data_IF_772798633597
#
_entry.id   IF_772798633597
#
_cell.length_a   1.000
_cell.length_b   1.000
_cell.length_c   1.000
_cell.angle_alpha   90.00
_cell.angle_beta   90.00
_cell.angle_gamma   90.00
#
_symmetry.space_group_name_H-M   'P 1'
#
loop_
_entity.id
_entity.type
_entity.pdbx_description
1 polymer ?
#
# COMPACT_ATOMS: atom_id res chain seq x y z
N UNK A 1 -56.04 22.22 64.67
CA UNK A 1 -54.92 23.31 63.78
C UNK A 1 -54.23 23.02 62.47
N UNK A 2 -53.82 21.34 62.67
CA UNK A 2 -53.05 20.83 61.93
C UNK A 2 -53.59 20.55 60.61
N UNK A 3 -55.10 20.13 60.70
CA UNK A 3 -55.93 19.86 59.07
C UNK A 3 -56.22 20.56 58.52
N UNK A 4 -56.36 22.07 59.47
CA UNK A 4 -56.35 23.60 58.41
C UNK A 4 -55.55 24.34 57.75
N UNK A 5 -53.96 23.84 58.33
CA UNK A 5 -53.19 24.23 57.53
C UNK A 5 -52.93 23.16 56.25
N UNK A 6 -52.64 21.98 56.63
CA UNK A 6 -52.86 21.08 55.37
C UNK A 6 -53.83 21.10 54.46
N UNK A 7 -55.20 21.54 54.45
CA UNK A 7 -56.43 22.32 53.10
C UNK A 7 -55.64 23.21 52.73
N UNK A 8 -54.86 24.33 53.82
CA UNK A 8 -54.82 25.70 53.08
C UNK A 8 -53.36 25.43 52.03
N UNK A 9 -52.72 24.59 52.38
CA UNK A 9 -51.54 23.72 51.45
C UNK A 9 -52.23 23.31 50.23
N UNK A 10 -52.93 22.22 50.35
CA UNK A 10 -54.04 21.50 49.34
C UNK A 10 -54.49 22.47 47.97
N UNK A 11 -55.18 23.64 48.91
CA UNK A 11 -55.66 24.80 48.47
C UNK A 11 -54.87 25.53 47.37
N UNK A 12 -53.63 25.44 47.72
CA UNK A 12 -52.37 26.32 47.26
C UNK A 12 -51.95 25.88 46.36
N UNK A 13 -51.73 24.15 46.01
CA UNK A 13 -51.03 23.70 45.48
C UNK A 13 -52.09 23.13 44.20
N UNK A 14 -53.66 23.26 44.60
CA UNK A 14 -54.47 23.13 43.33
C UNK A 14 -54.78 25.00 42.56
N UNK A 15 -54.04 25.66 43.15
CA UNK A 15 -54.03 27.15 42.27
C UNK A 15 -53.06 26.73 41.92
N UNK A 16 -51.82 26.25 41.74
CA UNK A 16 -50.53 26.14 41.25
C UNK A 16 -50.36 24.96 40.19
N UNK A 17 -51.55 24.30 39.74
CA UNK A 17 -51.71 23.70 38.02
C UNK A 17 -51.91 24.31 37.25
N UNK A 18 -51.45 24.21 36.06
CA UNK A 18 -51.51 25.11 34.78
C UNK A 18 -53.04 24.59 34.78
N UNK A 19 -53.86 25.29 34.20
CA UNK A 19 -55.41 25.31 33.36
C UNK A 19 -55.23 24.34 32.01
N UNK A 20 -55.79 23.23 32.07
CA UNK A 20 -56.49 22.28 31.06
C UNK A 20 -55.68 22.82 29.67
N UNK A 21 -55.16 22.37 28.89
CA UNK A 21 -54.67 22.95 27.70
C UNK A 21 -56.53 23.32 27.25
N UNK A 22 -56.09 24.52 26.49
CA UNK A 22 -57.33 25.15 25.60
C UNK A 22 -57.48 24.31 24.30
N UNK A 23 -58.84 24.23 24.40
CA UNK A 23 -59.30 23.28 22.77
C UNK A 23 -58.62 23.69 21.74
N UNK A 24 -58.37 25.16 21.18
CA UNK A 24 -57.78 25.57 20.59
C UNK A 24 -56.16 25.53 20.14
N UNK A 25 -55.47 24.96 21.39
CA UNK A 25 -54.09 24.50 21.49
C UNK A 25 -54.37 23.09 20.94
N UNK A 26 -54.76 22.53 21.72
CA UNK A 26 -55.26 20.87 20.99
C UNK A 26 -55.22 21.03 19.42
N UNK A 27 -56.40 22.16 18.96
CA UNK A 27 -56.83 21.81 17.40
C UNK A 27 -55.43 22.18 16.92
N UNK A 28 -54.54 23.05 17.29
CA UNK A 28 -53.46 23.81 16.74
C UNK A 28 -52.13 22.44 16.73
N UNK A 29 -52.18 21.66 17.78
CA UNK A 29 -51.24 20.68 17.91
C UNK A 29 -51.48 19.90 16.66
N UNK A 30 -52.91 19.51 16.52
CA UNK A 30 -53.44 18.21 15.91
C UNK A 30 -52.99 18.56 14.15
N UNK A 31 -53.43 19.81 13.72
CA UNK A 31 -53.08 20.55 12.72
C UNK A 31 -51.46 20.38 12.59
N UNK A 32 -50.72 20.60 13.58
CA UNK A 32 -49.20 20.58 13.05
C UNK A 32 -48.61 19.12 12.82
N UNK A 33 -49.75 18.11 13.89
CA UNK A 33 -48.83 16.84 13.70
C UNK A 33 -49.56 16.11 12.46
N UNK A 34 -50.45 16.32 11.76
CA UNK A 34 -50.95 16.63 10.46
C UNK A 34 -49.71 16.30 9.29
N UNK A 35 -49.36 17.81 9.57
CA UNK A 35 -48.56 18.02 8.78
C UNK A 35 -47.20 17.32 8.51
N UNK A 36 -46.50 16.94 9.98
CA UNK A 36 -45.51 15.73 9.92
C UNK A 36 -46.00 14.50 9.93
N UNK A 37 -47.01 14.05 9.20
CA UNK A 37 -47.16 12.80 8.99
C UNK A 37 -46.56 12.02 8.41
N UNK A 38 -45.45 10.88 8.05
CA UNK A 38 -44.72 10.44 6.91
C UNK A 38 -45.07 10.12 5.53
N UNK A 39 -45.33 11.15 4.53
CA UNK A 39 -46.02 10.98 3.69
C UNK A 39 -45.56 9.76 3.02
N UNK A 40 -46.71 8.61 2.94
CA UNK A 40 -46.55 6.69 2.21
C UNK A 40 -46.03 7.04 0.71
N UNK A 41 -45.35 7.74 0.52
CA UNK A 41 -44.95 7.09 -0.84
C UNK A 41 -45.20 6.09 -1.10
N UNK A 42 -46.10 5.38 -2.15
CA UNK A 42 -46.17 4.51 -2.44
C UNK A 42 -45.39 4.49 -4.05
N UNK A 43 -44.05 4.62 -4.14
CA UNK A 43 -42.93 4.19 -4.82
C UNK A 43 -43.38 3.26 -5.85
N UNK A 44 -43.97 2.96 -7.04
CA UNK A 44 -44.07 1.96 -7.79
C UNK A 44 -42.84 0.83 -7.66
N UNK A 45 -42.50 -0.02 -6.81
CA UNK A 45 -41.46 -0.65 -6.63
C UNK A 45 -40.47 -1.06 -8.25
N UNK A 46 -41.40 -1.54 -9.41
CA UNK A 46 -40.99 -2.45 -10.32
C UNK A 46 -40.96 -1.25 -11.28
N UNK A 47 -40.80 -0.41 -11.50
CA UNK A 47 -40.57 1.04 -11.65
C UNK A 47 -39.50 1.76 -11.93
N UNK A 48 -38.46 1.40 -10.49
CA UNK A 48 -37.89 1.62 -9.94
C UNK A 48 -36.76 1.03 -9.99
N UNK A 49 -37.22 -0.28 -9.79
CA UNK A 49 -36.49 -1.84 -9.94
C UNK A 49 -35.69 -1.66 -12.02
N UNK A 50 -36.22 -1.75 -12.47
CA UNK A 50 -36.46 -1.42 -14.11
C UNK A 50 -35.59 -0.16 -14.18
N UNK A 51 -35.18 1.00 -13.40
CA UNK A 51 -34.69 1.88 -13.85
C UNK A 51 -33.33 1.72 -13.46
N UNK A 52 -33.31 1.04 -12.28
CA UNK A 52 -32.00 0.64 -11.40
C UNK A 52 -31.46 -0.56 -11.73
N UNK A 53 -31.97 -1.37 -12.62
CA UNK A 53 -31.43 -2.57 -13.58
C UNK A 53 -30.85 -1.96 -14.62
N UNK A 54 -31.38 -0.79 -15.50
CA UNK A 54 -30.83 -0.44 -16.66
C UNK A 54 -29.08 0.50 -16.56
N UNK A 55 -29.09 1.02 -15.28
CA UNK A 55 -28.33 1.64 -14.58
C UNK A 55 -26.88 0.77 -14.61
N UNK A 56 -27.43 -0.10 -13.66
CA UNK A 56 -26.77 -1.63 -13.69
C UNK A 56 -26.03 -1.88 -14.67
N UNK A 57 -26.79 -1.77 -15.81
CA UNK A 57 -25.95 -2.93 -16.78
C UNK A 57 -25.02 -1.89 -17.75
N UNK A 58 -25.61 -0.45 -17.64
CA UNK A 58 -24.61 0.46 -18.09
C UNK A 58 -23.22 0.15 -17.48
N UNK A 59 -23.55 0.65 -16.33
CA UNK A 59 -22.23 0.24 -15.10
C UNK A 59 -21.42 -0.68 -15.25
N UNK A 60 -22.07 -2.00 -15.37
CA UNK A 60 -21.40 -3.39 -15.88
C UNK A 60 -20.73 -3.36 -17.07
N UNK A 61 -21.13 -2.72 -17.95
CA UNK A 61 -20.46 -2.52 -19.62
C UNK A 61 -19.24 -1.48 -19.18
N UNK A 62 -19.18 -0.54 -18.48
CA UNK A 62 -18.67 0.37 -18.51
C UNK A 62 -17.27 0.11 -17.51
N UNK A 63 -17.81 -0.84 -16.62
CA UNK A 63 -16.67 -1.66 -15.60
C UNK A 63 -15.71 -2.43 -16.56
N UNK A 64 -16.51 -3.44 -17.17
CA UNK A 64 -15.79 -4.56 -18.01
C UNK A 64 -14.80 -3.97 -19.38
N UNK A 65 -15.38 -2.88 -19.87
CA UNK A 65 -14.46 -2.07 -20.77
C UNK A 65 -13.36 -1.23 -20.20
N UNK A 66 -13.19 -0.86 -19.14
CA UNK A 66 -12.31 -0.69 -18.26
C UNK A 66 -11.31 -1.51 -17.48
N UNK A 67 -11.97 -3.08 -17.22
CA UNK A 67 -10.90 -3.97 -16.94
C UNK A 67 -10.44 -4.37 -18.60
N UNK A 68 -10.93 -4.43 -19.35
CA UNK A 68 -10.23 -5.09 -20.56
C UNK A 68 -8.95 -4.02 -21.11
N UNK A 69 -8.87 -2.85 -20.65
CA UNK A 69 -8.22 -1.84 -21.23
C UNK A 69 -6.97 -1.81 -19.81
N UNK A 70 -7.30 -2.10 -18.98
CA UNK A 70 -6.38 -2.23 -17.93
C UNK A 70 -5.28 -3.42 -18.29
N UNK A 71 -5.61 -4.57 -18.63
CA UNK A 71 -5.37 -5.66 -18.69
C UNK A 71 -4.35 -5.59 -19.80
N UNK A 72 -4.83 -4.85 -21.06
CA UNK A 72 -4.10 -4.55 -22.39
C UNK A 72 -2.62 -3.75 -21.71
N UNK A 73 -3.38 -2.89 -20.97
CA UNK A 73 -2.12 -1.63 -20.79
C UNK A 73 -0.93 -2.17 -19.77
N UNK A 74 -1.57 -3.39 -18.73
CA UNK A 74 -0.34 -4.10 -17.87
C UNK A 74 0.37 -5.18 -18.95
N UNK A 75 -0.48 -5.75 -19.63
CA UNK A 75 0.17 -6.34 -20.97
C UNK A 75 1.57 -6.01 -21.53
N UNK A 76 1.36 -4.81 -22.90
CA UNK A 76 1.76 -4.08 -22.86
C UNK A 76 3.06 -3.44 -22.26
N UNK A 77 2.76 -3.02 -21.00
CA UNK A 77 4.03 -2.48 -20.08
C UNK A 77 4.91 -3.76 -19.73
N UNK A 78 4.59 -5.01 -19.66
CA UNK A 78 5.05 -6.28 -19.70
C UNK A 78 6.09 -6.65 -20.50
N UNK A 79 5.21 -7.11 -21.83
CA UNK A 79 6.22 -6.79 -23.00
C UNK A 79 7.17 -5.84 -23.46
N UNK A 80 6.80 -4.31 -23.11
CA UNK A 80 8.02 -3.48 -23.13
C UNK A 80 9.17 -3.60 -22.58
N UNK A 81 9.15 -4.05 -20.97
CA UNK A 81 9.83 -4.08 -19.95
C UNK A 81 10.65 -5.51 -20.62
N UNK A 82 9.94 -6.24 -20.85
CA UNK A 82 10.62 -8.23 -21.11
C UNK A 82 11.78 -7.60 -22.22
N UNK A 83 11.16 -6.80 -23.60
CA UNK A 83 12.42 -6.42 -24.65
C UNK A 83 13.28 -5.74 -23.99
N UNK A 84 13.18 -4.40 -22.99
CA UNK A 84 14.36 -3.74 -22.31
C UNK A 84 15.34 -4.80 -21.82
N UNK A 85 14.50 -5.40 -20.83
CA UNK A 85 15.29 -6.26 -20.46
C UNK A 85 16.56 -7.47 -20.80
N UNK A 86 15.84 -7.87 -22.30
CA UNK A 86 16.18 -8.66 -23.15
C UNK A 86 17.40 -7.74 -24.27
N UNK A 87 17.41 -6.10 -24.23
CA UNK A 87 18.15 -5.48 -25.10
C UNK A 87 19.03 -5.54 -23.93
N UNK A 88 19.07 -5.25 -22.55
CA UNK A 88 20.13 -5.24 -21.77
C UNK A 88 21.17 -6.03 -21.72
N UNK A 89 20.58 -7.42 -21.37
CA UNK A 89 20.95 -8.61 -21.08
C UNK A 89 22.13 -9.22 -22.41
N UNK A 90 21.40 -8.89 -23.96
CA UNK A 90 22.02 -9.31 -24.92
C UNK A 90 24.04 -8.01 -24.67
N UNK A 91 23.11 -6.72 -24.76
CA UNK A 91 24.86 -5.80 -24.04
C UNK A 91 25.26 -6.06 -23.47
N UNK A 92 24.91 -6.50 -22.16
CA UNK A 92 25.95 -7.12 -21.17
C UNK A 92 26.72 -8.21 -21.58
N UNK A 93 26.05 -9.16 -22.53
CA UNK A 93 26.90 -10.49 -22.56
C UNK A 93 27.75 -10.11 -23.71
N UNK A 94 27.58 -8.99 -24.78
CA UNK A 94 28.83 -8.64 -25.69
C UNK A 94 29.92 -7.67 -24.82
N UNK A 95 29.52 -6.95 -23.88
CA UNK A 95 30.46 -6.24 -23.11
C UNK A 95 31.11 -7.01 -22.58
N UNK A 96 30.60 -8.40 -21.66
CA UNK A 96 31.36 -9.35 -21.35
C UNK A 96 32.70 -10.08 -21.94
N UNK A 97 32.06 -10.12 -23.55
CA UNK A 97 32.74 -11.45 -24.85
C UNK A 97 33.65 -10.70 -25.12
N UNK A 98 33.76 -9.27 -25.63
CA UNK A 98 34.49 -8.16 -25.51
C UNK A 98 35.55 -8.22 -24.56
N UNK A 99 35.41 -7.63 -23.12
CA UNK A 99 35.97 -8.05 -21.95
C UNK A 99 36.76 -9.30 -21.90
N UNK A 100 36.28 -10.23 -21.88
CA UNK A 100 37.05 -11.80 -22.25
C UNK A 100 37.85 -11.72 -23.10
N UNK A 101 37.78 -11.31 -24.61
CA UNK A 101 38.99 -11.08 -25.63
C UNK A 101 39.92 -10.55 -25.24
N UNK A 102 39.21 -9.10 -24.07
CA UNK A 102 40.34 -8.02 -23.86
C UNK A 102 41.44 -8.93 -22.70
N UNK A 103 40.72 -9.10 -21.71
CA UNK A 103 41.68 -9.92 -21.09
C UNK A 103 42.52 -11.41 -21.49
N UNK A 104 42.31 -11.58 -22.85
CA UNK A 104 42.91 -12.73 -23.51
C UNK A 104 44.06 -12.10 -24.43
N UNK A 105 43.97 -10.64 -24.64
CA UNK A 105 44.94 -10.56 -25.54
C UNK A 105 45.94 -9.44 -24.51
N UNK A 106 45.76 -9.03 -23.10
CA UNK A 106 46.39 -9.19 -22.19
C UNK A 106 47.64 -10.21 -22.09
N UNK A 107 48.80 -9.79 -22.31
CA UNK A 107 50.17 -10.77 -22.26
C UNK A 107 49.82 -11.05 -20.92
N UNK A 108 49.73 -12.24 -20.14
CA UNK A 108 49.98 -12.64 -18.76
C UNK A 108 51.14 -12.48 -17.83
N UNK A 109 52.21 -12.42 -18.92
CA UNK A 109 53.87 -12.48 -18.27
C UNK A 109 54.15 -11.47 -19.00
N UNK A 110 54.55 -10.30 -18.49
CA UNK A 110 55.31 -9.19 -19.06
C UNK A 110 56.38 -9.51 -18.24
N UNK A 111 57.58 -10.07 -18.37
CA UNK A 111 59.04 -9.72 -17.67
C UNK A 111 59.18 -8.66 -16.97
N UNK A 112 58.46 -7.82 -16.20
CA UNK A 112 58.85 -6.74 -15.96
C UNK A 112 60.45 -7.25 -15.14
N UNK A 113 61.28 -6.53 -15.41
CA UNK A 113 62.63 -6.75 -14.39
C UNK A 113 62.31 -5.06 -14.06
N UNK A 114 62.09 -5.36 -12.77
CA UNK A 114 61.06 -4.31 -11.84
C UNK A 114 62.72 -3.45 -10.87
N UNK A 115 63.98 -4.44 -11.42
CA UNK A 115 65.39 -3.79 -10.87
C UNK A 115 65.69 -2.61 -11.97
N UNK A 116 65.68 -3.03 -13.25
CA UNK A 116 66.16 -1.89 -14.20
C UNK A 116 65.38 -0.72 -15.08
N UNK A 117 63.75 -0.77 -14.61
CA UNK A 117 62.71 0.05 -14.91
C UNK A 117 61.92 0.24 -14.21
N UNK A 118 62.22 0.13 -13.09
CA UNK A 118 61.43 0.82 -11.38
C UNK A 118 61.22 2.28 -11.46
N UNK A 119 62.25 3.00 -11.83
CA UNK A 119 62.32 4.58 -11.90
C UNK A 119 60.85 5.15 -12.54
N UNK A 120 61.09 4.29 -14.13
CA UNK A 120 59.84 4.65 -15.50
C UNK A 120 58.43 3.79 -14.84
N UNK A 121 58.38 2.69 -14.35
CA UNK A 121 57.28 1.79 -13.97
C UNK A 121 56.72 2.46 -12.92
N UNK A 122 57.50 3.61 -12.29
CA UNK A 122 56.91 4.58 -10.87
C UNK A 122 56.53 5.25 -11.46
N UNK A 123 57.04 6.10 -12.75
CA UNK A 123 56.51 7.50 -13.08
C UNK A 123 55.51 7.13 -13.99
N UNK A 124 55.02 6.22 -14.76
CA UNK A 124 53.96 5.83 -15.52
C UNK A 124 52.83 5.36 -14.78
N UNK A 125 52.62 4.84 -13.31
CA UNK A 125 51.70 4.40 -12.65
C UNK A 125 51.45 5.58 -11.51
N UNK A 126 52.42 6.32 -11.36
CA UNK A 126 51.93 7.75 -10.03
C UNK A 126 52.11 8.84 -10.99
N UNK A 127 52.62 8.80 -11.97
CA UNK A 127 52.75 10.23 -12.83
C UNK A 127 50.75 10.81 -13.21
N UNK A 128 49.82 9.75 -13.93
CA UNK A 128 48.50 9.80 -13.60
C UNK A 128 47.78 10.01 -12.61
N UNK A 129 48.38 9.42 -11.76
CA UNK A 129 48.02 10.01 -10.06
C UNK A 129 47.95 11.15 -9.72
N UNK A 130 49.61 11.67 -9.54
CA UNK A 130 50.38 12.75 -9.13
C UNK A 130 49.33 14.06 -10.06
N UNK A 131 49.30 13.62 -11.69
CA UNK A 131 48.68 14.82 -12.40
C UNK A 131 47.24 15.08 -12.22
N UNK A 132 46.42 14.06 -11.37
CA UNK A 132 44.71 14.18 -11.03
C UNK A 132 45.19 14.51 -9.86
N UNK A 133 46.07 14.21 -9.10
CA UNK A 133 45.89 15.04 -7.37
C UNK A 133 46.33 16.66 -7.87
N UNK A 134 47.14 16.88 -8.37
CA UNK A 134 47.71 18.55 -9.10
C UNK A 134 46.80 18.62 -9.80
N UNK A 135 45.58 18.26 -10.73
CA UNK A 135 45.14 19.22 -11.02
C UNK A 135 43.38 19.72 -10.29
N UNK A 136 43.45 18.03 -9.16
CA UNK A 136 42.32 18.45 -7.97
C UNK A 136 43.14 19.49 -6.82
N UNK A 137 44.42 19.92 -7.24
CA UNK A 137 44.92 20.60 -5.81
C UNK A 137 44.79 21.81 -6.64
N UNK A 138 44.91 22.54 -8.19
CA UNK A 138 44.44 23.34 -8.88
C UNK A 138 43.34 23.85 -9.29
N UNK A 139 42.35 23.12 -8.73
CA UNK A 139 40.94 23.13 -9.02
C UNK A 139 40.19 23.05 -7.66
N UNK A 140 41.33 23.03 -6.43
CA UNK A 140 40.24 23.15 -5.36
C UNK A 140 39.22 22.83 -5.03
N UNK A 141 39.01 21.54 -5.37
CA UNK A 141 38.10 20.28 -5.33
C UNK A 141 38.41 19.90 -3.91
N UNK A 142 39.18 19.57 -3.42
CA UNK A 142 39.09 19.28 -1.37
C UNK A 142 38.35 20.01 -0.58
N UNK A 143 37.32 21.24 -1.34
CA UNK A 143 36.99 21.77 0.32
C UNK A 143 35.20 21.54 -0.12
N UNK A 144 34.64 21.23 -1.41
CA UNK A 144 33.30 20.91 -1.38
C UNK A 144 33.37 19.44 -2.08
N UNK A 145 32.86 18.38 -1.34
CA UNK A 145 31.55 17.61 -0.97
C UNK A 145 30.42 18.67 -0.52
N UNK A 146 29.65 18.76 -1.23
CA UNK A 146 28.40 19.60 -1.26
C UNK A 146 27.86 19.00 0.36
N UNK A 147 28.07 19.57 1.22
CA UNK A 147 26.95 19.36 2.44
C UNK A 147 25.81 18.20 2.33
N UNK A 148 25.07 19.16 0.99
CA UNK A 148 23.67 18.46 0.82
C UNK A 148 23.61 17.23 0.37
N UNK A 149 25.13 16.98 -0.96
CA UNK A 149 25.02 15.40 -1.00
C UNK A 149 25.30 14.50 0.07
N UNK A 150 25.74 14.89 1.03
CA UNK A 150 26.43 13.83 2.10
C UNK A 150 25.10 13.44 2.79
N UNK A 151 24.40 15.07 3.44
CA UNK A 151 23.14 14.86 3.68
C UNK A 151 22.10 14.07 3.10
N UNK A 152 22.19 14.41 1.58
CA UNK A 152 21.03 13.52 0.87
C UNK A 152 21.35 12.02 1.51
N UNK A 153 22.55 11.89 0.99
CA UNK A 153 23.20 10.17 0.82
C UNK A 153 22.92 9.88 2.11
N UNK A 154 22.86 10.41 3.43
CA UNK A 154 22.98 9.84 4.99
C UNK A 154 20.88 9.93 5.07
N UNK A 155 20.22 10.65 4.42
CA UNK A 155 19.04 10.59 4.18
C UNK A 155 18.34 9.61 3.59
N UNK A 156 18.70 9.18 2.55
CA UNK A 156 18.45 7.93 1.56
C UNK A 156 18.88 6.64 2.44
N UNK A 157 19.77 6.81 2.83
CA UNK A 157 20.54 5.52 3.81
C UNK A 157 19.77 5.31 4.76
N UNK A 158 19.32 5.80 5.79
CA UNK A 158 18.25 6.43 6.57
C UNK A 158 16.74 5.55 6.69
N UNK A 159 16.53 6.50 5.59
CA UNK A 159 15.15 5.81 4.69
C UNK A 159 15.16 4.30 4.17
N UNK A 160 15.98 3.95 3.65
CA UNK A 160 16.23 2.42 3.17
C UNK A 160 16.00 1.94 4.33
N UNK A 161 16.93 2.16 5.51
CA UNK A 161 17.20 1.37 6.51
C UNK A 161 15.69 1.23 7.27
N UNK A 162 15.01 2.30 7.68
CA UNK A 162 13.65 2.38 8.11
C UNK A 162 12.94 1.30 7.29
N UNK A 163 12.90 1.56 6.32
CA UNK A 163 11.66 0.99 5.21
C UNK A 163 12.12 -0.47 5.41
N UNK A 164 13.37 -1.30 5.42
CA UNK A 164 13.79 -2.25 5.47
C UNK A 164 13.27 -3.14 6.82
N UNK A 165 12.74 -2.28 7.88
CA UNK A 165 13.05 -2.96 9.13
C UNK A 165 11.66 -3.07 9.18
N UNK A 166 10.68 -1.78 8.95
CA UNK A 166 9.20 -1.80 8.41
C UNK A 166 8.71 -3.45 7.59
N UNK A 167 9.59 -3.37 6.78
CA UNK A 167 9.14 -4.77 5.95
C UNK A 167 9.25 -5.91 6.18
N UNK A 168 10.53 -5.64 7.45
CA UNK A 168 10.85 -7.22 8.24
C UNK A 168 9.71 -7.44 9.37
N UNK A 169 9.43 -6.56 10.27
CA UNK A 169 8.49 -6.73 11.14
C UNK A 169 6.93 -6.75 10.17
N UNK A 170 6.69 -6.37 9.44
CA UNK A 170 5.17 -6.75 8.99
C UNK A 170 5.62 -8.29 8.52
N UNK A 171 6.19 -9.08 7.87
CA UNK A 171 6.53 -10.14 7.54
C UNK A 171 7.11 -11.06 8.94
N UNK A 172 7.23 -9.93 9.44
CA UNK A 172 7.29 -10.93 10.67
C UNK A 172 5.62 -11.53 11.59
N UNK A 173 5.21 -10.49 11.61
CA UNK A 173 3.46 -10.58 11.92
C UNK A 173 3.15 -10.97 10.83
N UNK A 174 2.86 -10.56 9.78
CA UNK A 174 2.35 -12.04 8.70
C UNK A 174 2.74 -13.55 9.04
N UNK A 175 3.59 -13.91 9.15
CA UNK A 175 4.16 -15.42 9.34
C UNK A 175 4.16 -15.69 11.10
N UNK A 176 3.57 -14.85 12.24
CA UNK A 176 2.90 -15.21 13.21
C UNK A 176 1.72 -15.32 13.32
N UNK A 177 0.85 -14.55 12.58
CA UNK A 177 -0.58 -14.30 12.46
C UNK A 177 -0.69 -16.15 11.34
N UNK A 178 0.39 -16.55 10.48
CA UNK A 178 -0.49 -17.81 10.00
C UNK A 178 0.54 -18.75 10.55
N UNK A 179 0.92 -18.62 11.65
CA UNK A 179 1.60 -19.83 12.31
C UNK A 179 0.35 -20.04 13.28
N UNK A 180 -0.25 -19.32 14.10
CA UNK A 180 -1.27 -19.37 14.56
C UNK A 180 -2.68 -19.69 13.80
N UNK A 181 -3.06 -19.30 12.61
CA UNK A 181 -4.41 -19.50 11.92
C UNK A 181 -3.63 -21.17 11.42
N UNK A 182 -2.50 -21.76 10.95
CA UNK A 182 -1.99 -23.08 10.76
C UNK A 182 -2.49 -24.21 11.72
N UNK A 183 -2.48 -23.75 13.05
CA UNK A 183 -2.65 -24.15 14.50
C UNK A 183 -3.87 -24.10 15.10
N UNK A 184 -4.78 -23.51 14.51
CA UNK A 184 -6.58 -23.59 15.00
C UNK A 184 -6.77 -24.28 13.73
N UNK A 185 -6.59 -23.78 12.44
CA UNK A 185 -7.81 -24.19 11.40
C UNK A 185 -6.49 -24.38 10.14
N UNK A 186 -5.79 -25.42 10.04
CA UNK A 186 -5.05 -25.84 8.98
C UNK A 186 -5.44 -25.53 7.45
N UNK A 187 -7.07 -25.97 7.37
CA UNK A 187 -7.47 -26.24 5.87
C UNK A 187 -8.04 -24.24 5.47
N UNK A 188 -7.79 -23.42 6.57
CA UNK A 188 -8.35 -22.30 6.54
C UNK A 188 -6.97 -21.72 5.85
N UNK A 189 -5.88 -21.67 6.71
CA UNK A 189 -4.55 -21.55 6.53
C UNK A 189 -3.84 -21.89 5.37
N UNK A 190 -4.60 -22.89 4.71
CA UNK A 190 -3.64 -23.78 3.39
C UNK A 190 -4.25 -22.94 2.30
N UNK A 191 -5.54 -22.58 2.57
CA UNK A 191 -6.37 -21.80 1.08
C UNK A 191 -6.36 -20.65 0.48
N UNK A 192 -6.08 -19.68 1.93
CA UNK A 192 -5.66 -18.30 2.13
C UNK A 192 -4.16 -17.94 2.16
N UNK A 193 -3.12 -19.02 2.34
CA UNK A 193 -1.84 -18.65 2.49
C UNK A 193 -0.77 -19.58 1.49
N UNK A 194 -0.83 -20.25 0.55
CA UNK A 194 -0.37 -21.20 0.39
C UNK A 194 0.60 -21.00 0.61
N UNK A 195 1.95 -21.79 1.14
CA UNK A 195 3.05 -22.28 0.91
C UNK A 195 3.46 -23.51 -0.24
N UNK A 196 4.74 -23.62 -0.88
CA UNK A 196 4.59 -24.92 -1.57
C UNK A 196 5.42 -25.77 -0.45
N UNK A 197 5.46 -25.88 0.49
CA UNK A 197 6.00 -26.68 1.51
C UNK A 197 4.96 -27.47 2.09
N UNK A 198 3.46 -26.80 2.41
CA UNK A 198 2.73 -26.64 3.24
C UNK A 198 2.11 -28.51 3.07
N UNK A 199 2.35 -29.27 3.60
CA UNK A 199 1.20 -30.54 3.60
C UNK A 199 -0.28 -30.49 3.02
N UNK A 200 -0.77 -30.74 1.96
CA UNK A 200 -2.27 -30.55 1.57
C UNK A 200 -2.97 -31.28 2.44
N UNK A 201 -4.36 -30.44 3.25
CA UNK A 201 -4.87 -30.92 4.13
C UNK A 201 -5.67 -31.95 3.28
N UNK A 202 -5.95 -33.08 4.12
CA UNK A 202 -7.01 -34.38 3.34
C UNK A 202 -8.46 -33.70 3.45
N UNK A 203 -9.07 -33.97 2.38
CA UNK A 203 -10.44 -33.94 2.04
C UNK A 203 -11.60 -34.52 3.07
N UNK A 204 -11.82 -33.52 4.26
CA UNK A 204 -12.93 -34.07 5.03
C UNK A 204 -14.34 -34.76 4.27
N UNK A 205 -14.38 -35.91 3.62
CA UNK A 205 -15.34 -37.01 2.73
C UNK A 205 -16.40 -36.34 4.12
N UNK A 206 -17.77 -35.21 3.81
CA UNK A 206 -18.98 -35.12 4.44
C UNK A 206 -19.78 -36.32 4.74
N UNK A 207 -19.26 -37.32 4.91
CA UNK A 207 -20.56 -38.29 5.85
C UNK A 207 -21.72 -37.44 6.01
N UNK A 208 -22.75 -37.42 5.21
CA UNK A 208 -24.00 -37.01 5.06
C UNK A 208 -24.95 -37.95 5.78
N UNK A 209 -25.01 -37.74 7.21
CA UNK A 209 -25.98 -38.63 8.00
C UNK A 209 -27.21 -38.41 7.59
N UNK A 210 -27.80 -38.97 6.77
CA UNK A 210 -29.19 -39.21 6.76
C UNK A 210 -29.94 -39.42 8.02
N UNK A 211 -31.08 -38.40 8.13
CA UNK A 211 -32.10 -38.73 9.29
C UNK A 211 -33.07 -38.22 8.61
#
# INVERSE_FOLDING_TARGET
>A
MAEIERIAQELRALDKRPLPATEDQVKALVTLAERDRPLTLSVNSEAVAKLLMGKVDQQTKAFEEVCTKLIRLVDDRTDYLNEQLTAKLVGLQQAQTKLAVTIQDIPREVAVNWRTHWKATASIALGPVVLVLLMLWFTGMFSRVPQQELAQAQAQTTQAQTKATRMTEEVQKYQQFRAALAKDRPEIAYKYFPYPTDPKPAKKENKRVKR
#
